data_IF_032839582467
#
_entry.id   IF_032839582467
#
_cell.length_a   1.000
_cell.length_b   1.000
_cell.length_c   1.000
_cell.angle_alpha   90.00
_cell.angle_beta   90.00
_cell.angle_gamma   90.00
#
_symmetry.space_group_name_H-M   'P 1'
#
loop_
_entity.id
_entity.type
_entity.pdbx_description
1 polymer ?
#
# COMPACT_ATOMS: atom_id res chain seq x y z
N UNK A 1 8.77 33.57 7.71
CA UNK A 1 7.87 32.12 7.63
C UNK A 1 6.55 32.53 7.19
N UNK A 2 6.29 33.09 6.11
CA UNK A 2 6.54 32.64 5.10
C UNK A 2 6.20 31.67 4.62
N UNK A 3 5.45 30.63 5.18
CA UNK A 3 4.79 29.28 4.19
C UNK A 3 3.63 29.30 4.08
N UNK A 4 2.53 30.14 4.39
CA UNK A 4 0.97 29.79 4.88
C UNK A 4 -0.04 30.30 3.14
N UNK A 5 1.11 30.37 2.09
CA UNK A 5 0.69 31.03 0.84
C UNK A 5 0.39 30.44 -0.29
N UNK A 6 0.69 28.59 0.04
CA UNK A 6 0.92 27.52 -0.87
C UNK A 6 -0.55 26.62 -1.46
N UNK A 7 -1.61 27.27 -0.67
CA UNK A 7 -2.51 26.57 -0.77
C UNK A 7 -3.69 27.38 -1.17
N UNK A 8 -3.78 27.68 -2.79
CA UNK A 8 -5.09 28.46 -3.14
C UNK A 8 -5.43 27.25 -4.09
N UNK A 9 -6.27 27.13 -3.63
CA UNK A 9 -7.44 26.20 -4.62
C UNK A 9 -7.60 26.52 -6.58
N UNK A 10 -6.67 25.64 -7.36
CA UNK A 10 -6.73 25.68 -8.41
C UNK A 10 -8.62 25.72 -9.01
N UNK A 11 -9.50 26.64 -8.18
CA UNK A 11 -10.80 26.73 -8.82
C UNK A 11 -10.91 27.81 -9.76
N UNK A 12 -10.41 26.99 -10.53
CA UNK A 12 -10.31 27.59 -12.19
C UNK A 12 -10.36 26.58 -13.30
N UNK A 13 -11.41 25.79 -13.42
CA UNK A 13 -12.03 25.30 -14.30
C UNK A 13 -12.95 26.07 -14.35
N UNK A 14 -13.03 27.14 -15.49
CA UNK A 14 -14.37 28.05 -15.92
C UNK A 14 -15.76 26.57 -15.84
N UNK A 15 -16.91 27.24 -15.18
CA UNK A 15 -18.27 26.46 -14.57
C UNK A 15 -18.58 26.96 -16.21
N UNK A 16 -18.38 26.20 -17.16
CA UNK A 16 -19.27 26.44 -18.16
C UNK A 16 -20.62 25.79 -17.34
N UNK A 17 -21.60 26.73 -17.22
CA UNK A 17 -23.32 26.71 -17.29
C UNK A 17 -23.41 25.25 -17.25
N UNK A 18 -24.65 25.06 -17.82
CA UNK A 18 -25.26 23.97 -18.26
C UNK A 18 -25.78 24.31 -19.34
N UNK A 19 -24.96 23.97 -20.49
CA UNK A 19 -24.86 23.89 -22.24
C UNK A 19 -26.25 23.09 -22.22
N UNK A 20 -28.06 23.32 -22.30
CA UNK A 20 -28.41 22.96 -22.36
C UNK A 20 -28.12 21.87 -23.28
N UNK A 21 -28.16 20.52 -23.03
CA UNK A 21 -28.22 19.52 -23.56
C UNK A 21 -28.76 19.30 -25.29
N UNK A 22 -28.13 19.73 -26.16
CA UNK A 22 -28.91 19.65 -27.54
C UNK A 22 -29.90 18.49 -27.47
N UNK A 23 -30.64 18.62 -26.85
CA UNK A 23 -32.07 17.48 -26.64
C UNK A 23 -31.53 16.29 -28.50
N UNK A 24 -31.44 15.41 -28.23
CA UNK A 24 -32.14 14.44 -29.01
C UNK A 24 -32.96 14.24 -29.62
N UNK A 25 -33.38 15.93 -30.46
CA UNK A 25 -34.24 15.51 -30.91
C UNK A 25 -33.66 14.94 -32.66
N UNK A 26 -34.07 13.98 -32.31
CA UNK A 26 -33.85 12.93 -33.82
C UNK A 26 -35.22 13.61 -34.45
N UNK A 27 -34.81 15.02 -35.51
CA UNK A 27 -35.74 15.32 -36.65
C UNK A 27 -36.03 13.91 -37.19
N UNK A 28 -37.32 13.51 -36.77
CA UNK A 28 -38.13 12.32 -38.04
C UNK A 28 -38.74 13.15 -39.04
N UNK A 29 -37.40 13.55 -39.94
CA UNK A 29 -37.55 13.44 -41.35
C UNK A 29 -38.90 13.14 -42.02
N UNK A 30 -39.34 11.98 -41.63
CA UNK A 30 -40.66 11.04 -41.81
C UNK A 30 -42.28 12.56 -41.30
N UNK A 31 -42.26 13.52 -42.28
CA UNK A 31 -43.70 14.55 -42.47
C UNK A 31 -42.46 16.14 -41.09
N UNK A 32 -42.83 16.86 -42.08
CA UNK A 32 -42.53 18.38 -41.45
C UNK A 32 -43.62 18.12 -40.33
N UNK A 33 -43.85 19.15 -39.54
CA UNK A 33 -44.27 19.39 -38.40
C UNK A 33 -45.47 19.71 -38.37
N UNK A 34 -45.92 20.61 -39.94
CA UNK A 34 -47.22 20.80 -40.45
C UNK A 34 -48.00 19.79 -41.29
N UNK A 35 -47.00 18.75 -41.58
CA UNK A 35 -47.95 17.48 -42.01
C UNK A 35 -48.99 16.54 -40.84
N UNK A 36 -47.82 16.74 -39.65
CA UNK A 36 -48.39 16.13 -38.41
C UNK A 36 -49.62 16.89 -37.83
N UNK A 37 -49.97 18.20 -38.39
CA UNK A 37 -51.21 19.29 -37.87
C UNK A 37 -51.82 18.83 -38.72
N UNK A 38 -52.14 18.80 -40.34
CA UNK A 38 -52.90 18.58 -41.34
C UNK A 38 -53.23 16.49 -41.24
N UNK A 39 -52.48 16.14 -40.25
CA UNK A 39 -53.38 14.55 -40.00
C UNK A 39 -54.19 14.32 -39.23
N UNK A 40 -53.98 15.68 -38.12
CA UNK A 40 -55.18 15.76 -37.16
C UNK A 40 -56.20 16.39 -37.46
N UNK A 41 -56.46 16.97 -38.65
CA UNK A 41 -57.94 17.52 -39.15
C UNK A 41 -57.89 17.05 -40.35
N UNK A 42 -57.62 16.71 -41.73
CA UNK A 42 -57.70 16.21 -42.50
C UNK A 42 -57.09 14.68 -42.90
N UNK A 43 -56.77 13.89 -41.72
CA UNK A 43 -56.32 12.44 -42.17
C UNK A 43 -55.19 12.27 -42.98
N UNK A 44 -54.79 11.21 -42.58
CA UNK A 44 -53.40 10.67 -43.42
C UNK A 44 -53.65 11.15 -45.21
N UNK A 45 -54.37 10.65 -46.01
CA UNK A 45 -54.74 11.13 -46.93
C UNK A 45 -54.70 13.00 -47.35
N UNK A 46 -54.91 13.53 -46.43
CA UNK A 46 -55.14 15.24 -46.52
C UNK A 46 -53.93 15.79 -46.86
N UNK A 47 -52.86 15.85 -46.52
CA UNK A 47 -51.38 15.91 -46.66
C UNK A 47 -51.29 15.18 -48.42
N UNK A 48 -51.22 14.50 -48.62
CA UNK A 48 -51.21 13.94 -50.16
C UNK A 48 -51.78 14.41 -50.82
N UNK A 49 -53.19 14.68 -50.62
CA UNK A 49 -54.18 15.71 -51.74
C UNK A 49 -53.83 17.00 -52.03
N UNK A 50 -53.26 17.27 -50.45
CA UNK A 50 -52.76 19.00 -50.67
C UNK A 50 -51.58 19.33 -51.41
N UNK A 51 -50.56 17.69 -51.08
CA UNK A 51 -49.31 17.69 -51.87
C UNK A 51 -50.03 17.98 -53.48
N UNK A 52 -50.49 16.85 -54.30
CA UNK A 52 -51.15 16.79 -55.52
C UNK A 52 -52.05 17.81 -56.47
N UNK A 53 -52.58 18.92 -54.85
CA UNK A 53 -53.62 19.64 -55.46
C UNK A 53 -52.22 21.09 -55.51
N UNK A 54 -51.75 21.67 -54.83
CA UNK A 54 -50.51 21.97 -55.00
C UNK A 54 -49.83 22.00 -56.03
N UNK A 55 -49.78 21.07 -56.62
CA UNK A 55 -48.81 20.32 -58.28
C UNK A 55 -49.95 20.31 -59.47
N UNK A 56 -50.75 20.29 -59.18
CA UNK A 56 -51.91 20.57 -60.03
C UNK A 56 -52.34 21.79 -60.30
N UNK A 57 -52.26 22.62 -59.43
CA UNK A 57 -52.41 24.10 -59.13
C UNK A 57 -51.23 24.98 -59.82
N UNK A 58 -49.65 24.35 -59.18
CA UNK A 58 -49.31 25.30 -60.03
C UNK A 58 -48.93 25.07 -61.82
N UNK A 59 -49.39 23.51 -62.28
CA UNK A 59 -49.65 23.40 -63.71
C UNK A 59 -50.46 24.10 -64.10
N UNK A 60 -51.69 24.19 -63.46
CA UNK A 60 -53.06 24.56 -64.09
C UNK A 60 -52.88 26.08 -64.14
N UNK A 61 -52.14 26.92 -63.18
CA UNK A 61 -51.70 28.41 -63.09
C UNK A 61 -50.33 28.36 -64.33
N UNK A 62 -49.70 28.03 -64.97
CA UNK A 62 -48.86 28.02 -65.68
C UNK A 62 -47.57 28.80 -64.87
N UNK A 63 -47.39 28.66 -63.80
CA UNK A 63 -46.44 28.91 -62.63
C UNK A 63 -45.63 28.14 -62.71
N UNK A 64 -45.67 26.82 -63.27
CA UNK A 64 -44.40 25.55 -63.48
C UNK A 64 -44.70 25.03 -65.53
N UNK A 65 -43.72 26.27 -65.90
CA UNK A 65 -44.35 25.90 -67.56
C UNK A 65 -42.93 25.03 -67.86
N UNK A 66 -43.70 23.57 -68.43
CA UNK A 66 -42.84 22.26 -68.34
C UNK A 66 -42.09 22.63 -69.95
N UNK A 67 -40.81 22.88 -69.98
CA UNK A 67 -39.89 22.96 -71.09
C UNK A 67 -38.27 22.02 -70.28
N UNK A 68 -37.59 22.26 -71.30
CA UNK A 68 -36.07 21.49 -71.04
C UNK A 68 -35.45 20.99 -69.91
N UNK A 69 -35.80 22.72 -69.47
CA UNK A 69 -34.95 22.91 -68.06
C UNK A 69 -35.84 22.29 -66.69
N UNK A 70 -37.25 21.73 -66.57
CA UNK A 70 -37.95 21.33 -65.47
C UNK A 70 -37.49 20.25 -65.91
N UNK A 71 -37.42 19.44 -67.15
CA UNK A 71 -36.34 18.06 -66.69
C UNK A 71 -35.20 17.93 -66.06
N UNK A 72 -34.48 18.86 -66.21
CA UNK A 72 -33.48 18.86 -65.93
C UNK A 72 -33.21 19.14 -63.96
N UNK A 73 -34.26 19.77 -63.89
CA UNK A 73 -34.78 19.75 -62.33
C UNK A 73 -34.90 18.65 -61.93
N UNK A 74 -36.15 17.52 -62.40
CA UNK A 74 -36.55 16.71 -62.26
C UNK A 74 -35.53 15.71 -61.97
N UNK A 75 -34.54 15.76 -63.02
CA UNK A 75 -33.29 14.56 -63.05
C UNK A 75 -32.51 15.45 -61.38
N UNK A 76 -32.09 16.69 -61.68
CA UNK A 76 -31.11 16.76 -60.74
C UNK A 76 -31.76 16.05 -59.13
N UNK A 77 -33.11 16.13 -58.66
CA UNK A 77 -34.17 16.23 -57.84
C UNK A 77 -34.31 14.72 -57.38
N UNK A 78 -34.37 13.86 -58.92
CA UNK A 78 -34.27 12.20 -58.29
C UNK A 78 -32.57 11.49 -58.09
N UNK A 79 -31.74 12.30 -58.73
CA UNK A 79 -30.29 11.94 -58.12
C UNK A 79 -30.45 12.51 -56.75
N UNK A 80 -30.43 13.40 -56.53
CA UNK A 80 -30.39 13.64 -55.33
C UNK A 80 -31.20 13.56 -53.63
N UNK A 81 -32.19 12.75 -54.12
CA UNK A 81 -33.28 11.66 -53.42
C UNK A 81 -32.37 10.39 -53.47
N UNK A 82 -32.06 9.76 -54.57
CA UNK A 82 -31.05 9.11 -54.69
C UNK A 82 -29.92 8.76 -53.98
N UNK A 83 -29.27 9.53 -53.60
CA UNK A 83 -28.07 9.73 -53.10
C UNK A 83 -28.03 10.42 -51.80
N UNK A 84 -29.64 10.84 -50.95
CA UNK A 84 -29.61 10.97 -49.95
C UNK A 84 -30.49 10.08 -49.68
N UNK A 85 -30.75 9.13 -50.02
CA UNK A 85 -31.63 8.07 -49.30
C UNK A 85 -30.89 6.80 -48.78
N UNK A 86 -29.60 6.70 -49.89
CA UNK A 86 -28.38 5.68 -49.35
C UNK A 86 -27.48 6.24 -48.57
N UNK A 87 -26.71 7.27 -49.13
CA UNK A 87 -26.05 7.77 -47.98
C UNK A 87 -26.12 8.74 -47.10
N UNK A 88 -27.08 8.92 -46.60
CA UNK A 88 -27.90 9.45 -45.47
C UNK A 88 -27.76 8.32 -44.37
N UNK A 89 -27.91 6.95 -43.95
CA UNK A 89 -27.73 5.93 -43.49
C UNK A 89 -26.24 5.73 -42.44
N UNK A 90 -25.20 5.77 -43.71
CA UNK A 90 -23.73 5.74 -43.72
C UNK A 90 -22.87 6.97 -42.65
N UNK A 91 -23.31 8.12 -43.37
CA UNK A 91 -23.42 9.43 -42.55
C UNK A 91 -24.03 9.80 -41.20
N UNK A 92 -24.91 8.79 -41.07
CA UNK A 92 -25.76 9.28 -39.80
C UNK A 92 -25.09 8.92 -38.70
N UNK A 93 -24.68 7.24 -38.83
CA UNK A 93 -24.38 5.96 -38.31
C UNK A 93 -22.68 6.42 -38.00
N UNK A 94 -21.72 7.24 -38.87
CA UNK A 94 -20.51 7.91 -38.65
C UNK A 94 -20.38 9.15 -37.97
N UNK A 95 -21.55 9.85 -37.72
CA UNK A 95 -21.56 10.94 -36.60
C UNK A 95 -22.13 10.30 -35.33
N UNK A 96 -23.17 9.29 -35.36
CA UNK A 96 -23.06 8.66 -34.06
C UNK A 96 -22.27 8.13 -33.43
N UNK A 97 -21.58 7.35 -33.86
CA UNK A 97 -20.38 6.75 -33.32
C UNK A 97 -18.94 8.09 -32.72
N UNK A 98 -18.98 9.01 -33.74
CA UNK A 98 -18.23 9.83 -33.35
C UNK A 98 -18.72 10.50 -31.82
N UNK A 99 -19.87 10.60 -31.91
CA UNK A 99 -20.78 11.17 -30.78
C UNK A 99 -20.07 10.58 -29.52
N UNK A 100 -19.99 9.11 -29.89
CA UNK A 100 -20.36 7.90 -28.55
C UNK A 100 -18.99 8.46 -28.35
N UNK A 101 -18.16 8.09 -29.10
CA UNK A 101 -16.69 8.36 -29.00
C UNK A 101 -16.41 9.49 -27.87
N UNK A 102 -16.31 10.49 -28.69
CA UNK A 102 -16.51 11.75 -27.67
C UNK A 102 -17.16 11.67 -26.29
N UNK A 103 -17.68 10.76 -26.36
CA UNK A 103 -19.02 11.21 -24.65
C UNK A 103 -17.59 9.96 -23.94
N UNK A 104 -17.86 9.00 -24.64
CA UNK A 104 -17.05 7.90 -23.78
C UNK A 104 -15.48 8.05 -23.63
N UNK A 105 -14.84 9.59 -24.19
CA UNK A 105 -13.58 9.51 -23.67
C UNK A 105 -13.67 11.01 -22.51
N UNK A 106 -14.52 11.31 -22.54
CA UNK A 106 -15.34 12.41 -21.81
C UNK A 106 -15.31 11.76 -20.28
N UNK A 107 -16.04 10.66 -20.25
CA UNK A 107 -16.31 9.74 -19.34
C UNK A 107 -15.28 9.19 -18.82
N UNK A 108 -14.57 8.42 -19.51
CA UNK A 108 -13.41 7.43 -19.33
C UNK A 108 -12.35 8.35 -18.31
N UNK A 109 -11.68 9.95 -18.79
CA UNK A 109 -11.25 10.71 -18.76
C UNK A 109 -12.08 11.51 -16.78
N UNK A 110 -12.71 11.30 -16.60
CA UNK A 110 -13.35 11.61 -15.44
C UNK A 110 -13.74 10.87 -14.38
N UNK A 111 -13.90 9.56 -14.84
CA UNK A 111 -13.69 8.26 -14.11
C UNK A 111 -12.07 8.41 -13.46
N UNK A 112 -11.49 8.20 -14.62
CA UNK A 112 -9.95 8.29 -13.88
C UNK A 112 -9.23 9.32 -13.00
N UNK A 113 -9.66 10.78 -13.34
CA UNK A 113 -9.42 11.52 -12.43
C UNK A 113 -10.26 11.18 -10.90
N UNK A 114 -11.64 10.67 -10.89
CA UNK A 114 -12.21 10.64 -9.52
C UNK A 114 -11.31 9.71 -8.89
N UNK A 115 -10.98 8.62 -9.49
CA UNK A 115 -10.24 7.77 -8.80
C UNK A 115 -8.57 8.17 -8.54
N UNK A 116 -8.43 8.96 -9.29
CA UNK A 116 -6.74 9.59 -8.80
C UNK A 116 -6.72 10.52 -7.78
N UNK A 117 -7.87 11.64 -7.79
CA UNK A 117 -8.17 12.29 -6.45
C UNK A 117 -8.53 10.79 -5.17
N UNK A 118 -9.22 10.07 -5.78
CA UNK A 118 -9.70 9.08 -4.78
C UNK A 118 -8.34 8.45 -3.50
N UNK A 119 -7.00 7.75 -4.88
CA UNK A 119 -6.30 7.45 -4.03
C UNK A 119 -5.36 8.27 -3.68
N UNK A 120 -5.02 9.75 -3.95
CA UNK A 120 -4.68 10.96 -3.18
C UNK A 120 -5.39 10.83 -2.18
N UNK A 121 -5.99 10.74 -1.50
CA UNK A 121 -7.23 10.97 -0.51
C UNK A 121 -7.08 9.92 0.43
N UNK A 122 -6.57 8.56 0.06
CA UNK A 122 -6.36 7.43 0.79
C UNK A 122 -4.73 7.38 1.30
N UNK A 123 -3.70 8.44 0.03
CA UNK A 123 -2.47 8.31 0.91
C UNK A 123 -2.11 9.72 1.78
N UNK A 124 -2.95 10.59 1.29
CA UNK A 124 -3.12 11.51 2.55
C UNK A 124 -3.70 11.16 4.06
N UNK A 125 -4.74 10.08 4.17
CA UNK A 125 -5.49 9.69 5.34
C UNK A 125 -4.68 8.88 6.23
N UNK A 126 -3.09 7.98 5.28
CA UNK A 126 -2.40 7.21 5.98
C UNK A 126 -1.34 8.04 6.78
N UNK A 127 -0.61 9.15 5.39
CA UNK A 127 0.07 10.47 6.40
C UNK A 127 -0.51 11.09 7.68
N UNK A 128 -1.71 11.80 7.64
CA UNK A 128 -2.73 11.88 8.53
C UNK A 128 -2.74 10.67 10.27
N UNK A 129 -2.79 9.45 10.01
CA UNK A 129 -2.87 8.68 11.02
C UNK A 129 -0.88 8.01 11.43
N UNK A 130 -0.25 8.54 10.52
CA UNK A 130 1.44 8.13 11.08
C UNK A 130 1.43 9.33 11.66
N UNK A 131 1.32 10.55 11.05
CA UNK A 131 1.19 11.79 12.41
C UNK A 131 0.94 11.59 13.72
N UNK A 132 -0.41 11.49 13.67
CA UNK A 132 -1.06 11.56 15.07
C UNK A 132 -0.51 10.21 16.43
N UNK A 133 -0.07 9.07 15.56
CA UNK A 133 1.14 8.06 16.26
C UNK A 133 2.56 8.68 16.69
N UNK A 134 2.87 10.00 16.24
CA UNK A 134 4.25 10.65 16.55
C UNK A 134 4.53 10.78 17.86
N UNK A 135 3.22 11.73 18.37
CA UNK A 135 3.05 11.52 20.16
C UNK A 135 3.55 10.24 20.92
N UNK A 136 3.09 8.95 20.54
CA UNK A 136 3.22 7.86 21.20
C UNK A 136 4.84 7.41 20.93
N UNK A 137 5.51 7.42 19.74
CA UNK A 137 7.09 6.97 19.49
C UNK A 137 7.42 8.29 20.44
N UNK A 138 7.37 9.46 20.92
CA UNK A 138 8.04 10.57 21.82
C UNK A 138 7.85 10.15 23.35
N UNK A 139 6.72 9.57 23.51
CA UNK A 139 6.54 9.55 24.78
C UNK A 139 7.63 8.08 25.35
N UNK A 140 7.48 6.54 24.29
CA UNK A 140 8.68 5.39 24.24
C UNK A 140 9.77 6.15 24.25
N UNK A 141 10.05 7.05 23.16
CA UNK A 141 12.01 7.50 23.59
C UNK A 141 12.02 8.15 24.63
N UNK A 142 10.81 8.83 24.83
CA UNK A 142 11.29 9.54 26.78
C UNK A 142 11.70 8.47 27.79
N UNK A 143 10.40 7.39 27.48
CA UNK A 143 10.70 6.37 28.64
C UNK A 143 11.96 5.11 28.45
N UNK A 144 12.02 5.16 27.20
CA UNK A 144 13.53 4.49 26.82
C UNK A 144 14.69 4.88 27.72
N UNK A 145 14.57 6.22 27.21
CA UNK A 145 16.15 7.67 27.36
C UNK A 145 15.70 7.43 29.12
N UNK A 146 14.97 7.13 29.78
CA UNK A 146 14.80 7.15 31.66
C UNK A 146 15.05 5.07 31.50
N UNK A 147 14.82 4.54 30.90
CA UNK A 147 15.47 2.95 31.53
C UNK A 147 16.76 2.45 31.10
N UNK A 148 17.07 3.78 30.28
CA UNK A 148 18.84 3.13 29.59
C UNK A 148 19.99 3.77 30.86
N UNK A 149 18.80 5.33 31.31
CA UNK A 149 19.99 5.51 32.44
C UNK A 149 19.70 5.03 33.96
N UNK A 150 18.65 4.17 34.17
CA UNK A 150 18.49 3.44 35.45
C UNK A 150 19.39 2.19 35.65
N UNK A 151 19.41 1.84 34.09
CA UNK A 151 20.38 0.22 33.73
C UNK A 151 22.35 0.95 33.92
N UNK A 152 22.15 1.95 33.47
CA UNK A 152 23.75 2.48 33.29
C UNK A 152 23.82 2.86 35.06
N UNK A 153 23.09 2.96 35.91
CA UNK A 153 23.05 3.50 37.39
C UNK A 153 23.38 1.83 37.75
N UNK A 154 22.16 1.36 37.09
CA UNK A 154 22.38 -0.71 38.24
C UNK A 154 23.87 -1.25 37.44
N UNK A 155 24.16 -0.52 35.99
CA UNK A 155 25.36 -1.44 35.89
C UNK A 155 26.60 -1.06 36.29
N UNK A 156 26.97 -0.13 36.75
CA UNK A 156 27.90 1.01 37.88
C UNK A 156 28.03 0.16 38.75
N UNK A 157 26.71 0.00 39.72
CA UNK A 157 26.44 -0.72 40.77
C UNK A 157 27.23 -1.81 41.18
N UNK A 158 26.24 -2.40 39.86
CA UNK A 158 26.76 -4.28 40.00
C UNK A 158 28.14 -4.62 39.95
N UNK A 159 28.78 -3.38 38.86
CA UNK A 159 30.47 -3.23 39.02
C UNK A 159 31.11 -3.07 40.18
N UNK A 160 30.99 -1.67 40.78
CA UNK A 160 31.60 -1.91 42.09
C UNK A 160 31.49 -2.67 43.09
N UNK A 161 30.41 -3.45 43.11
CA UNK A 161 29.99 -4.94 44.15
C UNK A 161 30.29 -6.13 43.61
N UNK A 162 30.55 -6.41 42.15
CA UNK A 162 31.64 -7.16 41.69
C UNK A 162 33.20 -7.34 41.98
N UNK A 163 33.63 -6.10 41.33
CA UNK A 163 34.73 -5.80 42.03
C UNK A 163 35.60 -5.95 43.18
N UNK A 164 34.53 -5.86 44.08
CA UNK A 164 35.03 -5.47 45.56
C UNK A 164 34.66 -7.04 46.12
N UNK A 165 34.15 -8.22 45.40
CA UNK A 165 33.68 -9.41 45.90
C UNK A 165 34.99 -9.60 45.54
N UNK A 166 35.67 -9.61 44.23
CA UNK A 166 36.28 -10.37 42.96
C UNK A 166 38.12 -10.30 44.64
N UNK A 167 38.13 -8.65 44.92
CA UNK A 167 39.47 -8.77 45.88
C UNK A 167 39.51 -9.99 47.11
N UNK A 168 37.62 -9.81 47.33
CA UNK A 168 37.52 -10.60 48.59
C UNK A 168 37.90 -11.82 48.65
N UNK A 169 37.57 -12.64 47.20
CA UNK A 169 37.62 -13.77 46.95
C UNK A 169 38.63 -14.19 46.76
N UNK A 170 39.94 -13.11 46.17
CA UNK A 170 41.47 -12.92 46.06
C UNK A 170 42.28 -13.62 47.54
N UNK A 171 41.63 -12.97 48.63
CA UNK A 171 42.05 -13.01 49.61
C UNK A 171 41.85 -14.26 50.18
N UNK A 172 40.57 -14.32 50.37
CA UNK A 172 40.43 -15.82 50.28
C UNK A 172 41.16 -17.28 49.73
N UNK A 173 41.37 -16.72 48.60
CA UNK A 173 42.33 -17.87 47.93
C UNK A 173 43.54 -17.69 48.33
N UNK A 174 43.92 -16.47 48.03
CA UNK A 174 45.49 -16.45 48.62
C UNK A 174 45.64 -17.04 50.53
N UNK A 175 44.55 -17.03 51.07
CA UNK A 175 44.49 -17.59 52.44
C UNK A 175 44.80 -19.10 52.03
N UNK A 176 43.83 -19.73 51.79
CA UNK A 176 43.56 -21.25 51.21
C UNK A 176 44.89 -21.27 50.74
N UNK A 177 45.38 -20.64 50.20
CA UNK A 177 46.73 -21.28 48.94
C UNK A 177 47.99 -21.36 50.64
N UNK A 178 47.84 -20.42 50.58
CA UNK A 178 48.92 -19.87 52.18
C UNK A 178 48.62 -21.49 52.90
N UNK A 179 47.45 -21.93 53.18
CA UNK A 179 47.17 -22.93 54.35
C UNK A 179 47.26 -24.21 53.62
N UNK A 180 47.32 -24.30 52.21
CA UNK A 180 47.69 -25.47 52.18
C UNK A 180 49.16 -25.80 51.78
N UNK A 181 50.05 -24.54 51.40
CA UNK A 181 51.46 -24.69 51.48
C UNK A 181 52.10 -25.17 52.21
N UNK A 182 51.46 -24.22 54.08
CA UNK A 182 52.25 -24.89 55.25
C UNK A 182 51.25 -26.31 55.58
N UNK A 183 50.57 -26.75 55.02
CA UNK A 183 50.14 -28.57 55.81
C UNK A 183 51.17 -29.11 54.83
N UNK A 184 51.43 -28.68 53.13
CA UNK A 184 52.28 -29.39 52.52
C UNK A 184 53.75 -29.22 52.97
N UNK A 185 54.52 -28.24 53.53
CA UNK A 185 55.96 -27.92 53.91
C UNK A 185 55.69 -29.23 55.68
N UNK A 186 54.68 -29.08 56.65
CA UNK A 186 54.43 -30.03 57.46
C UNK A 186 54.26 -31.14 57.47
N UNK A 187 53.78 -31.72 56.52
CA UNK A 187 53.80 -32.97 55.71
C UNK A 187 55.09 -33.54 55.46
N UNK A 188 55.86 -32.55 54.29
CA UNK A 188 57.31 -32.85 54.36
C UNK A 188 57.93 -33.14 55.18
N UNK A 189 58.08 -32.44 56.08
CA UNK A 189 58.96 -32.15 57.30
C UNK A 189 58.88 -33.45 57.98
N UNK A 190 57.47 -33.91 58.57
CA UNK A 190 56.73 -34.93 59.04
C UNK A 190 58.06 -36.07 57.99
N UNK A 191 57.56 -36.18 56.94
CA UNK A 191 57.75 -37.46 56.01
C UNK A 191 59.67 -37.46 56.22
N UNK A 192 60.39 -36.51 56.15
CA UNK A 192 61.60 -36.32 56.03
C UNK A 192 62.07 -36.72 57.80
N UNK A 193 61.25 -36.38 59.16
CA UNK A 193 61.94 -36.61 60.39
C UNK A 193 61.62 -38.11 60.35
N UNK A 194 60.69 -38.40 60.02
CA UNK A 194 60.66 -39.83 59.60
C UNK A 194 61.31 -40.92 59.43
N UNK A 195 61.59 -40.62 57.79
CA UNK A 195 62.90 -41.39 57.23
C UNK A 195 64.20 -41.26 58.27
N UNK A 196 64.59 -39.87 58.77
CA UNK A 196 65.85 -39.85 59.37
C UNK A 196 65.45 -40.53 60.83
N UNK A 197 64.29 -40.67 61.17
CA UNK A 197 64.21 -41.51 62.71
C UNK A 197 64.07 -43.62 62.52
N UNK A 198 63.91 -43.90 61.08
CA UNK A 198 63.66 -44.92 61.00
C UNK A 198 65.19 -45.34 60.37
N UNK A 199 66.27 -44.51 59.66
CA UNK A 199 67.18 -44.70 59.59
C UNK A 199 67.90 -45.20 60.55
N UNK A 200 68.80 -46.54 60.53
CA UNK A 200 69.39 -47.30 61.88
C UNK A 200 68.23 -48.02 62.76
N UNK A 201 67.19 -48.21 62.83
CA UNK A 201 65.78 -48.81 63.31
C UNK A 201 65.15 -49.34 62.42
N UNK A 202 65.76 -50.08 61.16
CA UNK A 202 64.83 -50.60 60.17
C UNK A 202 65.15 -52.14 60.20
N UNK A 203 66.04 -52.79 60.31
CA UNK A 203 66.02 -53.85 61.29
C UNK A 203 64.98 -54.23 62.33
N UNK A 204 65.49 -53.32 62.78
CA UNK A 204 64.49 -53.42 64.83
C UNK A 204 63.45 -54.09 64.31
N UNK A 205 62.66 -52.71 63.69
CA UNK A 205 61.35 -52.52 63.18
C UNK A 205 60.73 -53.75 62.52
N UNK A 206 61.37 -54.32 61.36
CA UNK A 206 61.21 -55.33 60.61
C UNK A 206 60.92 -56.82 61.58
N UNK A 207 62.22 -57.06 62.25
CA UNK A 207 62.41 -58.20 63.73
C UNK A 207 60.61 -58.07 64.18
N UNK A 208 60.46 -56.70 64.41
CA UNK A 208 58.84 -56.98 65.72
C UNK A 208 57.95 -57.10 64.98
N UNK A 209 57.95 -56.70 63.40
CA UNK A 209 56.84 -57.22 62.55
C UNK A 209 56.47 -58.66 61.91
N UNK A 210 57.84 -59.27 62.07
CA UNK A 210 57.62 -60.35 61.84
C UNK A 210 57.34 -61.28 63.38
N UNK A 211 57.81 -60.73 64.45
CA UNK A 211 56.79 -61.16 65.35
C UNK A 211 55.45 -60.99 65.92
N UNK A 212 55.44 -60.14 65.43
CA UNK A 212 53.78 -59.47 65.06
C UNK A 212 53.22 -60.02 64.45
N UNK A 213 53.51 -60.41 63.30
CA UNK A 213 53.45 -61.98 62.42
C UNK A 213 52.96 -62.92 62.47
N UNK A 214 54.04 -63.68 63.87
CA UNK A 214 54.37 -64.82 64.64
C UNK A 214 52.92 -64.79 65.31
N UNK A 215 52.50 -63.71 66.49
CA UNK A 215 51.73 -64.04 67.23
C UNK A 215 50.11 -64.00 66.83
N UNK A 216 50.06 -63.24 65.96
CA UNK A 216 48.76 -62.95 64.93
C UNK A 216 48.64 -64.17 64.34
N UNK A 217 49.36 -64.98 63.81
CA UNK A 217 49.53 -66.64 63.23
C UNK A 217 49.58 -67.25 64.44
N UNK A 218 49.21 -67.56 65.55
CA UNK A 218 49.42 -67.73 66.78
C UNK A 218 47.77 -67.77 67.13
N UNK A 219 47.64 -66.69 67.02
CA UNK A 219 46.07 -66.47 67.55
C UNK A 219 45.40 -66.96 66.29
N UNK A 220 45.53 -67.03 65.11
CA UNK A 220 44.52 -67.35 63.64
C UNK A 220 44.64 -69.21 64.09
N UNK A 221 45.67 -69.85 65.11
CA UNK A 221 45.49 -71.23 65.26
C UNK A 221 44.65 -71.32 66.77
#
# INVERSE_FOLDING_TARGET
>A
MAALRALQPLRSAAQAGPVSVLASRGLKISTPQQSALLESKTGKTGAAVLGFGLAAYLASKEILILHSETVVVASIAAVTYGLMSKAGKDIASGLDERAQAIQEGLEKGRVARIAAIEKEIAQQEQLKASVSNLQEIYDVNRELASATRELAYRTELHAARDNALANLKDMVAIEQSQRQAEQNEIANWIEAEVLKALEGKEEALMKQSIADLEDLAKAQA
#
